data_IF_462142983476
#
_entry.id   IF_462142983476
#
_cell.length_a   1.000
_cell.length_b   1.000
_cell.length_c   1.000
_cell.angle_alpha   90.00
_cell.angle_beta   90.00
_cell.angle_gamma   90.00
#
_symmetry.space_group_name_H-M   'P 1'
#
loop_
_entity.id
_entity.type
_entity.pdbx_description
1 polymer ?
#
# COMPACT_ATOMS: atom_id res chain seq x y z
N UNK A 1 11.04 31.12 -3.11
CA UNK A 1 12.51 30.25 -3.23
C UNK A 1 11.68 29.07 -2.52
N UNK A 2 12.58 27.77 -2.75
CA UNK A 2 13.12 26.77 -1.71
C UNK A 2 14.21 27.28 -0.78
N UNK A 3 13.40 26.68 -0.06
CA UNK A 3 14.14 27.21 1.34
C UNK A 3 14.95 25.67 2.40
N UNK A 4 13.68 24.60 2.28
CA UNK A 4 14.24 23.27 2.98
C UNK A 4 14.82 22.42 2.39
N UNK A 5 15.12 22.50 1.20
CA UNK A 5 16.38 21.75 0.17
C UNK A 5 17.04 22.18 -0.66
N UNK A 6 18.54 21.85 -0.50
CA UNK A 6 19.13 22.30 -1.86
C UNK A 6 20.08 21.54 -2.94
N UNK A 7 20.74 21.91 -3.47
CA UNK A 7 21.33 21.01 -4.61
C UNK A 7 22.22 20.03 -3.97
N UNK A 8 22.00 18.81 -4.24
CA UNK A 8 22.72 17.48 -3.58
C UNK A 8 22.21 16.82 -2.69
N UNK A 9 20.73 17.24 -2.11
CA UNK A 9 19.88 16.65 -1.08
C UNK A 9 19.15 15.59 -1.89
N UNK A 10 19.13 14.08 -0.93
CA UNK A 10 18.18 12.80 -1.37
C UNK A 10 17.44 12.70 -0.86
N UNK A 11 16.18 13.14 -1.76
CA UNK A 11 14.92 13.01 -1.24
C UNK A 11 14.33 11.95 -2.30
N UNK A 12 12.98 11.71 -1.24
CA UNK A 12 11.82 10.96 -1.89
C UNK A 12 10.76 12.01 -2.05
N UNK A 13 9.72 11.70 -3.02
CA UNK A 13 8.47 12.44 -3.26
C UNK A 13 7.49 11.79 -4.07
N UNK A 14 6.20 12.71 -4.12
CA UNK A 14 5.02 12.36 -4.57
C UNK A 14 4.33 13.02 -5.09
N UNK A 15 4.72 12.78 -6.73
CA UNK A 15 4.41 13.46 -7.82
C UNK A 15 2.39 13.44 -7.68
N UNK A 16 2.19 14.55 -7.52
CA UNK A 16 0.81 14.91 -7.50
C UNK A 16 -0.04 15.68 -8.93
N UNK A 17 0.53 15.97 -9.96
CA UNK A 17 0.60 16.53 -10.78
C UNK A 17 0.31 15.14 -12.31
N UNK A 18 -0.74 15.03 -12.19
CA UNK A 18 -1.42 14.14 -13.34
C UNK A 18 -0.93 14.37 -14.93
N UNK A 19 -0.63 15.56 -15.11
CA UNK A 19 -0.16 15.87 -16.28
C UNK A 19 1.20 15.70 -16.56
N UNK A 20 2.16 15.58 -15.28
CA UNK A 20 3.50 15.52 -15.83
C UNK A 20 3.84 14.50 -15.01
N UNK A 21 4.48 13.19 -15.93
CA UNK A 21 5.17 12.18 -15.51
C UNK A 21 6.29 11.98 -14.41
N UNK A 22 6.72 11.00 -14.11
CA UNK A 22 8.20 10.81 -13.05
C UNK A 22 8.89 9.84 -14.01
N UNK A 23 8.88 9.50 -15.53
CA UNK A 23 9.65 8.94 -16.19
C UNK A 23 10.50 9.85 -16.86
N UNK A 24 11.86 10.51 -16.28
CA UNK A 24 12.37 11.49 -16.58
C UNK A 24 13.11 11.85 -15.49
N UNK A 25 14.45 12.45 -16.77
CA UNK A 25 15.69 12.61 -15.77
C UNK A 25 15.36 13.90 -14.88
N UNK A 26 14.49 14.34 -15.42
CA UNK A 26 14.24 15.90 -14.13
C UNK A 26 12.36 15.82 -14.03
N UNK A 27 12.38 16.12 -12.68
CA UNK A 27 10.70 16.62 -13.03
C UNK A 27 10.49 17.86 -11.26
N UNK A 28 9.55 18.83 -11.83
CA UNK A 28 9.35 19.19 -11.35
C UNK A 28 8.11 19.47 -10.13
N UNK A 29 8.64 19.72 -8.80
CA UNK A 29 7.48 19.11 -7.73
C UNK A 29 7.77 20.09 -6.76
N UNK A 30 6.28 20.48 -6.51
CA UNK A 30 6.34 21.15 -5.06
C UNK A 30 6.77 20.44 -3.88
N UNK A 31 7.25 21.43 -2.97
CA UNK A 31 8.08 21.27 -1.74
C UNK A 31 7.28 20.32 -0.52
N UNK A 32 6.21 20.73 -0.28
CA UNK A 32 5.44 20.34 0.07
C UNK A 32 5.30 18.45 0.13
N UNK A 33 5.44 18.12 -1.26
CA UNK A 33 5.09 16.90 -1.75
C UNK A 33 6.28 15.88 -1.85
N UNK A 34 7.39 16.80 -1.11
CA UNK A 34 9.06 16.12 -1.09
C UNK A 34 9.38 16.09 0.36
N UNK A 35 10.22 14.82 0.77
CA UNK A 35 10.42 14.51 2.37
C UNK A 35 12.08 13.88 1.63
N UNK A 36 13.05 14.38 2.85
CA UNK A 36 14.77 13.84 2.88
C UNK A 36 14.26 12.01 2.78
N UNK A 37 15.22 11.71 1.99
CA UNK A 37 15.47 9.98 1.59
C UNK A 37 15.95 9.71 2.85
N UNK A 38 15.25 8.46 3.19
CA UNK A 38 16.17 7.90 4.79
C UNK A 38 17.65 7.18 4.16
N UNK A 39 18.78 7.57 4.95
CA UNK A 39 20.06 7.52 4.72
C UNK A 39 20.24 5.83 4.37
N UNK A 40 19.72 5.22 5.33
CA UNK A 40 19.55 3.46 4.76
C UNK A 40 19.13 2.85 4.46
N UNK A 41 18.28 3.78 2.89
CA UNK A 41 17.78 2.93 2.22
C UNK A 41 18.49 3.44 1.05
N UNK A 42 17.77 2.83 -0.46
CA UNK A 42 18.76 3.04 -1.87
C UNK A 42 17.75 3.59 -2.35
N UNK A 43 18.00 4.19 -3.60
CA UNK A 43 16.79 4.98 -4.70
C UNK A 43 15.81 4.23 -4.73
N UNK A 44 16.01 2.99 -5.44
CA UNK A 44 15.12 2.67 -6.02
C UNK A 44 13.81 1.89 -4.35
N UNK A 45 14.17 1.80 -3.12
CA UNK A 45 13.28 1.84 -2.26
C UNK A 45 13.07 3.11 -1.45
N UNK A 46 13.46 4.40 -1.85
CA UNK A 46 13.06 5.41 -1.76
C UNK A 46 11.91 5.78 -3.26
N UNK A 47 12.26 5.36 -4.13
CA UNK A 47 11.16 5.64 -5.27
C UNK A 47 9.44 4.68 -4.60
N UNK A 48 10.07 3.03 -4.27
CA UNK A 48 9.04 2.22 -4.05
C UNK A 48 8.09 2.66 -3.30
N UNK A 49 8.19 3.62 -2.03
CA UNK A 49 7.43 3.63 -0.67
C UNK A 49 6.03 5.01 -0.90
N UNK A 50 6.93 5.78 -2.08
CA UNK A 50 5.76 7.13 -1.94
C UNK A 50 4.09 6.97 -1.81
N UNK A 51 3.95 6.53 -3.26
CA UNK A 51 2.39 5.99 -3.43
C UNK A 51 2.07 5.05 -2.83
N UNK A 52 2.25 4.19 -2.52
CA UNK A 52 2.46 3.01 -1.79
C UNK A 52 1.67 3.33 -0.54
N UNK A 53 2.75 3.60 0.46
CA UNK A 53 2.88 4.08 1.71
C UNK A 53 1.91 4.62 2.60
N UNK A 54 1.88 5.95 1.23
CA UNK A 54 0.26 6.67 1.39
C UNK A 54 -0.81 6.32 1.41
N UNK A 55 -1.15 5.74 0.20
CA UNK A 55 -2.22 4.96 -0.10
C UNK A 55 -2.61 3.88 1.15
N UNK A 56 -1.47 3.54 1.64
CA UNK A 56 -1.73 2.28 2.84
C UNK A 56 -1.93 3.17 4.49
N UNK A 57 -1.58 4.12 4.11
CA UNK A 57 -2.02 5.11 5.48
C UNK A 57 -2.98 5.56 5.75
N UNK A 58 -3.42 6.44 4.20
CA UNK A 58 -4.74 6.95 3.73
C UNK A 58 -5.98 5.78 4.08
N UNK A 59 -5.71 4.85 3.72
CA UNK A 59 -7.12 3.92 4.33
C UNK A 59 -6.91 3.33 5.50
N UNK A 60 -5.62 3.29 6.25
CA UNK A 60 -5.73 2.30 7.50
C UNK A 60 -5.38 3.53 8.97
N UNK A 61 -5.22 4.37 8.70
CA UNK A 61 -4.74 5.96 9.37
C UNK A 61 -6.26 6.72 9.36
N UNK A 62 -6.73 7.02 8.19
CA UNK A 62 -7.40 8.48 8.39
C UNK A 62 -8.60 7.74 8.00
N UNK A 63 -9.07 7.05 7.22
CA UNK A 63 -10.32 6.89 6.52
C UNK A 63 -10.81 5.55 7.22
N UNK A 64 -9.94 4.67 7.61
CA UNK A 64 -10.97 3.58 8.46
C UNK A 64 -9.43 3.00 9.89
N UNK A 65 -9.53 4.41 10.75
CA UNK A 65 -8.33 3.95 11.68
C UNK A 65 -8.12 2.78 12.41
N UNK A 66 -6.96 2.02 12.10
CA UNK A 66 -6.47 1.28 12.96
C UNK A 66 -6.41 1.34 14.18
N UNK A 67 -6.52 1.31 15.10
CA UNK A 67 -6.22 0.75 16.97
C UNK A 67 -5.67 -0.96 17.31
N UNK A 68 -5.09 -1.04 18.40
CA UNK A 68 -4.36 -2.10 19.23
C UNK A 68 -5.75 -2.87 19.26
N UNK A 69 -5.46 -4.05 19.18
CA UNK A 69 -6.38 -5.48 19.19
C UNK A 69 -6.92 -5.51 18.32
N UNK A 70 -6.88 -4.83 17.53
CA UNK A 70 -8.23 -5.22 15.78
C UNK A 70 -7.77 -5.99 15.24
N UNK A 71 -8.58 -6.84 14.83
CA UNK A 71 -8.07 -8.03 13.50
C UNK A 71 -8.26 -7.59 12.05
N UNK A 72 -7.24 -7.10 11.34
CA UNK A 72 -7.60 -6.25 9.89
C UNK A 72 -7.05 -7.52 8.60
N UNK A 73 -7.94 -7.86 8.12
CA UNK A 73 -7.42 -8.68 6.91
C UNK A 73 -6.88 -7.30 5.49
N UNK A 74 -5.86 -7.88 5.03
CA UNK A 74 -5.52 -6.80 4.28
C UNK A 74 -5.30 -7.69 2.72
N UNK A 75 -6.10 -7.87 1.65
CA UNK A 75 -5.74 -8.16 0.57
C UNK A 75 -4.84 -7.84 -0.42
N UNK A 76 -4.06 -8.47 -0.83
CA UNK A 76 -2.94 -8.06 -1.83
C UNK A 76 -1.79 -7.65 -0.95
N UNK A 77 -1.08 -8.97 -0.15
CA UNK A 77 -0.07 -8.81 0.92
C UNK A 77 1.33 -8.65 0.39
N UNK A 78 1.30 -8.97 -1.05
CA UNK A 78 2.97 -9.07 -1.45
C UNK A 78 3.16 -7.75 -2.82
N UNK A 79 1.69 -7.42 -2.65
CA UNK A 79 2.08 -5.84 -3.52
C UNK A 79 2.36 -4.70 -2.56
N UNK A 80 3.16 -3.65 -3.37
CA UNK A 80 3.19 -2.34 -2.47
C UNK A 80 3.24 -2.05 -1.51
N UNK A 81 1.44 -1.78 -1.89
CA UNK A 81 0.26 -1.14 -0.95
C UNK A 81 0.28 -2.24 0.18
N UNK A 82 -0.36 -3.47 -0.01
CA UNK A 82 -0.63 -4.60 0.94
C UNK A 82 1.04 -4.60 1.50
N UNK A 83 1.79 -4.89 0.75
CA UNK A 83 2.94 -4.50 2.33
C UNK A 83 3.44 -3.42 3.14
N UNK A 84 2.91 -2.50 2.32
CA UNK A 84 3.02 -1.14 3.74
C UNK A 84 2.16 -1.53 4.50
N UNK A 85 0.88 -1.84 4.10
CA UNK A 85 -0.45 -1.72 4.96
C UNK A 85 -0.02 -2.76 6.14
N UNK A 86 0.18 -4.17 5.94
CA UNK A 86 1.08 -4.85 6.74
C UNK A 86 1.90 -4.28 7.73
N UNK A 87 3.01 -3.39 7.71
CA UNK A 87 3.66 -2.79 8.65
C UNK A 87 2.83 -1.42 9.11
N UNK A 88 2.58 -0.46 8.53
CA UNK A 88 1.87 0.03 9.20
C UNK A 88 0.48 -0.36 10.45
N UNK A 89 -0.43 -1.59 9.98
CA UNK A 89 -1.10 -2.08 10.87
C UNK A 89 -0.52 -2.92 12.03
N UNK A 90 0.32 -3.53 11.60
CA UNK A 90 1.45 -3.90 12.97
C UNK A 90 2.24 -2.98 13.87
N UNK A 91 2.22 -1.89 12.79
CA UNK A 91 2.98 -0.75 14.32
C UNK A 91 1.74 -0.26 15.32
N UNK A 92 0.45 -0.16 14.30
CA UNK A 92 -0.53 0.34 15.38
C UNK A 92 -0.91 -0.91 16.52
N UNK A 93 -0.36 -2.16 16.63
CA UNK A 93 -0.65 -3.15 17.61
C UNK A 93 -1.84 -3.88 17.06
N UNK A 94 -2.12 -3.77 15.61
CA UNK A 94 -3.12 -4.86 15.38
C UNK A 94 -2.75 -6.27 14.90
N UNK A 95 -3.75 -7.44 15.11
CA UNK A 95 -3.62 -8.73 14.54
C UNK A 95 -3.89 -8.43 13.18
N UNK A 96 -2.59 -9.11 12.23
CA UNK A 96 -2.89 -8.96 10.54
C UNK A 96 -2.65 -10.40 10.16
N UNK A 97 -4.10 -10.53 9.54
CA UNK A 97 -4.29 -11.13 8.07
C UNK A 97 -4.11 -10.87 6.76
N UNK A 98 -3.29 -11.45 5.97
CA UNK A 98 -3.07 -11.37 4.95
C UNK A 98 -3.55 -12.37 3.24
N UNK A 99 -4.08 -11.69 2.69
CA UNK A 99 -4.77 -12.56 1.48
C UNK A 99 -2.64 -12.12 0.22
N UNK A 100 -2.43 -13.71 -0.33
CA UNK A 100 -1.14 -13.87 -0.88
C UNK A 100 -1.35 -14.80 -1.87
N UNK A 101 -0.29 -15.13 -3.05
CA UNK A 101 -0.32 -16.67 -3.10
C UNK A 101 0.70 -17.35 -2.13
N UNK A 102 0.25 -18.66 -2.28
CA UNK A 102 1.77 -19.28 -1.37
C UNK A 102 2.75 -19.35 -1.65
N UNK A 103 3.26 -18.70 -2.80
CA UNK A 103 4.94 -18.60 -3.00
C UNK A 103 5.19 -17.04 -2.31
N UNK A 104 4.43 -16.65 -1.99
CA UNK A 104 4.76 -15.21 -1.28
C UNK A 104 4.54 -14.99 0.47
N UNK A 105 4.19 -16.29 0.94
CA UNK A 105 3.79 -16.45 2.52
C UNK A 105 4.67 -15.85 3.54
N UNK A 106 6.06 -16.67 3.14
CA UNK A 106 7.27 -16.37 3.63
C UNK A 106 7.35 -14.59 3.69
N UNK A 107 7.16 -14.32 2.60
CA UNK A 107 7.53 -12.88 2.20
C UNK A 107 6.33 -11.75 3.35
N UNK A 108 5.49 -12.43 3.31
CA UNK A 108 4.05 -11.45 3.51
C UNK A 108 4.29 -11.41 6.00
N UNK A 109 4.86 -13.05 5.77
CA UNK A 109 5.06 -12.93 7.41
C UNK A 109 6.36 -12.33 7.69
N UNK A 110 7.30 -12.38 6.92
CA UNK A 110 8.90 -11.32 7.14
C UNK A 110 8.46 -9.83 7.25
N UNK A 111 7.08 -9.37 6.76
CA UNK A 111 6.51 -7.96 6.41
C UNK A 111 5.93 -7.55 7.89
N UNK A 112 5.29 -8.77 8.99
CA UNK A 112 4.70 -9.09 10.27
C UNK A 112 3.51 -9.39 10.04
N UNK A 113 3.09 -10.22 9.14
CA UNK A 113 1.57 -10.77 8.78
C UNK A 113 1.35 -11.43 10.32
N UNK A 114 0.63 -11.72 10.81
CA UNK A 114 0.10 -12.90 11.91
C UNK A 114 0.03 -14.48 11.49
N UNK A 115 -1.35 -13.79 10.16
CA UNK A 115 -1.72 -14.76 9.44
C UNK A 115 -1.81 -14.74 7.78
N UNK A 116 -2.25 -15.54 7.18
CA UNK A 116 -1.96 -15.51 5.68
C UNK A 116 -2.58 -16.86 5.06
N UNK A 117 -3.55 -16.01 4.21
CA UNK A 117 -4.79 -16.70 3.45
C UNK A 117 -3.77 -16.88 1.84
N UNK A 118 -3.44 -18.19 1.79
CA UNK A 118 -3.04 -18.52 0.14
C UNK A 118 -3.94 -18.59 -0.67
N UNK A 119 -4.21 -17.52 -1.44
CA UNK A 119 -5.53 -17.64 -2.04
C UNK A 119 -6.13 -18.71 -3.35
N UNK A 120 -4.74 -19.17 -3.58
CA UNK A 120 -4.82 -20.58 -4.41
C UNK A 120 -4.92 -21.84 -3.89
N UNK A 121 -5.04 -21.98 -2.46
CA UNK A 121 -5.50 -23.17 -1.72
C UNK A 121 -6.45 -22.93 -0.73
N UNK A 122 -6.12 -21.73 -0.56
CA UNK A 122 -7.40 -21.32 0.77
C UNK A 122 -8.38 -20.04 0.56
N UNK A 123 -10.10 -20.42 0.60
CA UNK A 123 -10.51 -19.35 0.75
C UNK A 123 -11.13 -18.69 1.98
N UNK A 124 -10.81 -17.03 1.95
CA UNK A 124 -10.71 -16.50 3.16
C UNK A 124 -12.78 -16.08 3.70
N UNK A 125 -12.78 -16.46 2.44
CA UNK A 125 -14.96 -16.32 2.59
C UNK A 125 -14.91 -17.03 3.92
N UNK A 126 -14.68 -18.36 3.95
CA UNK A 126 -14.63 -18.92 4.58
C UNK A 126 -14.20 -18.80 6.28
N UNK A 127 -13.49 -17.95 6.82
CA UNK A 127 -13.03 -17.43 7.71
C UNK A 127 -14.26 -17.02 8.94
N UNK A 128 -15.21 -16.43 8.91
CA UNK A 128 -16.49 -16.40 9.36
C UNK A 128 -16.29 -14.73 9.68
N UNK A 129 -17.22 -14.24 10.58
CA UNK A 129 -17.46 -12.56 10.80
C UNK A 129 -16.08 -12.51 11.90
N UNK A 130 -15.30 -12.54 11.69
CA UNK A 130 -14.12 -12.11 12.85
C UNK A 130 -13.01 -10.57 12.26
N UNK A 131 -13.02 -10.21 10.94
CA UNK A 131 -12.76 -8.99 10.93
C UNK A 131 -13.31 -7.50 11.51
N UNK A 132 -12.29 -6.73 12.35
CA UNK A 132 -12.84 -5.53 12.38
C UNK A 132 -12.58 -4.52 11.03
N UNK A 133 -11.16 -4.61 9.97
CA UNK A 133 -11.69 -3.79 9.56
C UNK A 133 -11.17 -4.83 8.05
N UNK A 134 -11.79 -4.70 7.01
CA UNK A 134 -10.88 -5.12 5.62
C UNK A 134 -10.46 -4.11 4.70
N UNK A 135 -9.41 -4.23 4.57
CA UNK A 135 -8.94 -3.35 3.37
C UNK A 135 -8.57 -4.23 2.08
N UNK A 136 -9.32 -4.21 1.05
CA UNK A 136 -9.18 -4.09 -0.31
C UNK A 136 -8.71 -3.36 -0.99
N UNK A 137 -7.33 -4.05 -1.82
CA UNK A 137 -6.35 -3.52 -2.81
C UNK A 137 -6.62 -4.53 -4.24
N UNK A 138 -7.59 -4.96 -4.17
CA UNK A 138 -7.70 -6.08 -5.21
C UNK A 138 -8.83 -6.00 -6.50
N UNK A 139 -10.57 -6.09 -5.88
CA UNK A 139 -11.12 -5.81 -5.92
C UNK A 139 -12.66 -6.86 -6.58
N UNK A 140 -13.30 -7.05 -7.45
CA UNK A 140 -14.30 -7.47 -8.17
C UNK A 140 -15.03 -8.49 -7.08
N UNK A 141 -14.42 -10.02 -7.56
CA UNK A 141 -15.42 -10.71 -6.08
C UNK A 141 -14.77 -10.92 -4.60
N UNK A 142 -13.22 -10.39 -5.11
CA UNK A 142 -12.57 -10.28 -3.77
C UNK A 142 -13.09 -9.18 -2.55
N UNK A 143 -13.59 -7.88 -3.27
CA UNK A 143 -14.56 -7.10 -2.41
C UNK A 143 -15.49 -7.40 -2.18
N UNK A 144 -16.70 -7.94 -2.82
CA UNK A 144 -18.14 -8.55 -2.83
C UNK A 144 -17.66 -9.57 -1.39
N UNK A 145 -17.03 -10.62 -1.38
CA UNK A 145 -16.84 -11.55 -0.58
C UNK A 145 -16.18 -11.03 0.87
N UNK A 146 -15.29 -10.10 0.69
CA UNK A 146 -14.45 -9.14 1.57
C UNK A 146 -16.28 -8.86 3.33
N UNK A 147 -17.24 -8.45 2.56
CA UNK A 147 -18.50 -8.56 3.38
C UNK A 147 -18.78 -10.06 4.30
N UNK A 148 -18.73 -11.03 3.83
CA UNK A 148 -18.88 -12.33 4.48
C UNK A 148 -17.98 -12.21 6.04
N UNK A 149 -16.91 -11.25 5.68
CA UNK A 149 -15.80 -11.65 6.94
C UNK A 149 -15.73 -10.49 8.32
N UNK A 150 -16.52 -9.75 7.54
CA UNK A 150 -16.46 -8.64 8.82
C UNK A 150 -17.54 -8.53 9.55
N UNK A 151 -16.85 -8.31 10.75
CA UNK A 151 -18.15 -8.08 12.22
C UNK A 151 -19.03 -7.15 11.35
N UNK A 152 -20.00 -7.46 12.63
CA UNK A 152 -20.99 -6.21 12.40
C UNK A 152 -20.43 -4.96 12.89
N UNK A 153 -21.08 -4.02 12.08
CA UNK A 153 -20.12 -2.35 12.54
C UNK A 153 -18.90 -2.80 12.03
N UNK A 154 -18.23 -3.36 11.74
CA UNK A 154 -16.80 -3.20 10.52
C UNK A 154 -16.79 -2.79 9.55
N UNK A 155 -15.96 -2.21 9.05
CA UNK A 155 -15.15 -1.62 7.96
C UNK A 155 -14.40 -2.29 6.66
N UNK A 156 -15.22 -1.86 5.84
CA UNK A 156 -14.57 -2.29 4.18
C UNK A 156 -14.19 -0.75 3.67
N UNK A 157 -12.77 -1.12 3.51
CA UNK A 157 -11.95 -0.27 3.16
C UNK A 157 -10.99 -0.38 1.77
N UNK A 158 -11.47 0.87 0.63
CA UNK A 158 -10.70 -0.09 -0.70
C UNK A 158 -10.31 1.37 -1.41
N UNK A 159 -9.30 0.77 -2.30
CA UNK A 159 -8.85 2.14 -3.21
C UNK A 159 -9.04 1.54 -4.41
N UNK A 160 -9.68 0.90 -5.52
CA UNK A 160 -9.86 0.30 -6.14
C UNK A 160 -10.58 1.51 -7.40
N UNK A 161 -10.20 1.72 -8.18
CA UNK A 161 -11.03 2.70 -9.27
C UNK A 161 -11.77 1.92 -10.43
N UNK A 162 -13.33 2.21 -10.17
CA UNK A 162 -14.02 1.58 -10.87
C UNK A 162 -15.58 1.33 -9.87
N UNK A 163 -16.71 0.80 -10.59
CA UNK A 163 -17.97 0.33 -9.33
C UNK A 163 -17.69 -1.05 -8.97
N UNK A 164 -17.90 -0.71 -7.43
CA UNK A 164 -17.67 -1.69 -6.61
C UNK A 164 -19.31 -1.96 -6.53
N UNK A 165 -19.47 -3.47 -5.62
CA UNK A 165 -20.91 -3.40 -5.41
C UNK A 165 -20.79 -3.05 -3.71
N UNK A 166 -22.46 -2.13 -3.47
CA UNK A 166 -22.75 -1.84 -2.23
C UNK A 166 -23.43 -3.50 -1.07
N UNK A 167 -22.98 -3.67 -0.35
CA UNK A 167 -23.65 -4.97 0.53
C UNK A 167 -23.70 -4.17 1.75
N UNK A 168 -23.37 -2.91 1.92
CA UNK A 168 -23.00 -2.49 3.15
C UNK A 168 -24.08 -2.58 4.41
N UNK A 169 -25.79 -2.39 3.41
CA UNK A 169 -26.57 -2.60 4.51
C UNK A 169 -27.48 -3.83 5.05
N UNK A 170 -26.91 -5.00 3.62
CA UNK A 170 -27.39 -6.52 3.73
C UNK A 170 -26.75 -6.68 5.16
N UNK A 171 -24.96 -6.59 4.97
CA UNK A 171 -24.15 -6.97 6.03
C UNK A 171 -24.19 -6.29 7.15
N UNK A 172 -24.73 -5.47 7.28
CA UNK A 172 -24.92 -4.17 8.66
C UNK A 172 -23.30 -3.76 8.60
N UNK A 173 -22.24 -3.13 7.84
CA UNK A 173 -21.16 -2.53 7.95
C UNK A 173 -20.75 -0.93 7.48
N UNK A 174 -19.72 -1.10 7.76
CA UNK A 174 -19.27 0.42 7.20
C UNK A 174 -18.27 0.25 5.88
N UNK A 175 -18.84 1.20 5.09
CA UNK A 175 -18.14 1.26 3.56
C UNK A 175 -17.16 2.54 3.46
N UNK A 176 -15.97 2.33 3.29
CA UNK A 176 -15.34 3.58 2.68
C UNK A 176 -14.23 3.88 1.35
N UNK A 177 -14.15 4.51 0.85
CA UNK A 177 -13.30 4.39 -0.17
C UNK A 177 -12.21 5.40 0.44
N UNK A 178 -10.85 5.24 0.24
CA UNK A 178 -9.41 5.79 0.53
C UNK A 178 -9.16 6.40 -0.78
N UNK A 179 -9.54 7.93 -0.68
CA UNK A 179 -8.83 8.68 -1.89
C UNK A 179 -7.41 9.70 -1.12
N UNK A 180 -6.85 9.05 -2.38
CA UNK A 180 -5.13 9.82 -2.14
C UNK A 180 -5.32 11.30 -2.04
N UNK A 181 -5.82 12.09 -1.17
CA UNK A 181 -5.89 13.53 -1.66
C UNK A 181 -4.69 13.97 -0.13
N UNK A 182 -4.69 15.64 -0.43
CA UNK A 182 -3.91 16.07 1.09
C UNK A 182 -2.90 14.69 1.66
N UNK A 183 -1.66 14.95 0.82
CA UNK A 183 -1.02 14.09 0.97
C UNK A 183 0.27 13.58 1.94
N UNK A 184 0.60 15.22 2.69
CA UNK A 184 1.17 15.86 2.84
C UNK A 184 1.71 15.09 4.52
N UNK A 185 0.60 15.13 5.27
CA UNK A 185 0.62 14.03 6.60
C UNK A 185 1.03 12.75 6.63
N UNK A 186 0.58 11.98 5.08
CA UNK A 186 0.77 10.88 5.19
C UNK A 186 1.98 10.68 4.33
N UNK A 187 2.89 11.02 3.85
CA UNK A 187 3.94 11.33 3.21
C UNK A 187 4.84 11.68 3.98
N UNK A 188 4.63 12.43 5.32
CA UNK A 188 5.86 13.02 6.37
C UNK A 188 5.64 11.48 7.99
N UNK A 189 4.57 10.97 7.47
CA UNK A 189 4.35 9.99 8.69
C UNK A 189 4.70 8.61 8.13
N UNK A 190 4.67 8.61 6.87
CA UNK A 190 5.60 6.98 6.60
C UNK A 190 6.85 7.09 6.52
N UNK A 191 7.49 8.59 5.93
CA UNK A 191 8.76 8.33 6.14
C UNK A 191 9.29 8.98 7.46
N UNK A 192 8.67 8.84 8.02
CA UNK A 192 9.08 8.45 9.92
C UNK A 192 8.84 7.39 9.99
N UNK A 193 8.29 6.17 9.50
CA UNK A 193 8.13 4.89 10.17
C UNK A 193 9.48 4.20 9.47
N UNK A 194 9.56 5.00 7.68
CA UNK A 194 10.61 4.60 7.45
C UNK A 194 12.28 4.92 8.08
N UNK A 195 12.50 5.99 8.47
CA UNK A 195 13.43 6.49 9.06
C UNK A 195 13.66 6.02 10.24
N UNK A 196 12.70 5.17 11.01
CA UNK A 196 12.68 4.85 12.79
C UNK A 196 12.91 3.01 12.05
N UNK A 197 13.16 2.65 10.98
CA UNK A 197 13.23 1.47 10.64
C UNK A 197 12.18 0.72 11.04
N UNK A 198 10.84 1.50 11.34
CA UNK A 198 9.52 0.40 11.33
C UNK A 198 8.74 -0.32 10.25
N UNK A 199 9.26 0.31 9.47
CA UNK A 199 8.60 -0.08 7.65
C UNK A 199 9.89 -0.39 6.60
N UNK A 200 9.75 -0.91 6.04
CA UNK A 200 10.92 -1.18 4.53
C UNK A 200 9.97 -1.09 2.76
N UNK A 201 10.26 -0.32 2.70
CA UNK A 201 9.64 -0.47 1.11
C UNK A 201 9.44 -2.07 0.34
N UNK A 202 8.78 -1.90 -0.39
CA UNK A 202 8.68 -3.05 -1.19
C UNK A 202 9.27 -3.04 -2.43
N UNK A 203 10.73 -2.97 -2.97
CA UNK A 203 11.21 -2.94 -4.16
C UNK A 203 10.85 -4.53 -5.13
N UNK A 204 10.22 -4.17 -6.42
CA UNK A 204 10.28 -5.45 -7.47
C UNK A 204 10.98 -5.50 -8.22
N UNK A 205 10.92 -5.70 -9.29
CA UNK A 205 12.35 -6.04 -10.60
C UNK A 205 12.68 -4.59 -10.73
N UNK A 206 13.62 -4.34 -11.11
CA UNK A 206 14.24 -2.96 -11.55
C UNK A 206 14.76 -3.13 -13.16
N UNK A 207 14.35 -1.70 -13.86
CA UNK A 207 14.60 -2.05 -15.15
C UNK A 207 14.90 -0.46 -16.10
N UNK A 208 15.79 -0.33 -16.21
CA UNK A 208 16.37 1.04 -16.94
C UNK A 208 15.01 1.85 -17.63
N UNK A 209 15.07 2.62 -17.68
CA UNK A 209 14.17 4.00 -18.05
C UNK A 209 14.03 3.52 -19.80
N UNK A 210 14.77 2.76 -20.63
CA UNK A 210 14.84 2.28 -22.03
C UNK A 210 14.21 1.07 -22.08
N UNK A 211 13.72 0.41 -21.05
CA UNK A 211 12.90 -0.42 -21.20
C UNK A 211 12.01 -0.50 -20.34
N UNK A 212 11.45 0.69 -20.60
CA UNK A 212 9.81 0.93 -19.62
C UNK A 212 9.18 -0.11 -20.57
N UNK A 213 8.85 -0.47 -21.56
CA UNK A 213 7.99 -1.39 -22.02
C UNK A 213 8.15 -2.63 -21.20
N UNK A 214 9.35 -3.02 -21.47
CA UNK A 214 8.97 -4.72 -20.30
C UNK A 214 8.72 -4.40 -18.96
N UNK A 215 9.15 -3.17 -18.23
CA UNK A 215 8.70 -2.71 -16.77
C UNK A 215 6.99 -2.96 -16.88
N UNK A 216 6.61 -2.07 -18.19
CA UNK A 216 4.66 -2.34 -17.92
C UNK A 216 4.28 -3.47 -18.50
N UNK A 217 4.77 -4.64 -19.28
CA UNK A 217 4.47 -5.99 -19.66
C UNK A 217 4.46 -6.73 -18.19
N UNK A 218 5.69 -6.54 -17.60
CA UNK A 218 6.16 -7.00 -15.99
C UNK A 218 5.26 -6.68 -15.08
N UNK A 219 4.53 -5.38 -15.00
CA UNK A 219 3.63 -4.71 -14.01
C UNK A 219 2.37 -5.09 -14.67
N UNK A 220 1.57 -5.62 -15.85
CA UNK A 220 0.44 -5.69 -16.34
C UNK A 220 0.04 -7.77 -16.06
N UNK A 221 0.96 -8.77 -16.07
CA UNK A 221 0.93 -9.59 -15.57
C UNK A 221 0.44 -9.93 -13.72
N UNK A 222 0.52 -8.52 -13.38
CA UNK A 222 -0.36 -8.89 -12.27
C UNK A 222 0.08 -9.33 -11.10
N UNK A 223 1.34 -9.98 -11.19
CA UNK A 223 1.65 -11.08 -10.12
C UNK A 223 3.35 -10.02 -9.64
N UNK A 224 3.65 -8.88 -9.70
CA UNK A 224 4.55 -8.17 -9.50
C UNK A 224 4.36 -8.16 -7.67
N UNK A 225 6.01 -8.89 -6.87
CA UNK A 225 6.04 -8.66 -6.17
C UNK A 225 6.88 -7.63 -5.64
N UNK A 226 6.12 -6.41 -4.88
CA UNK A 226 6.36 -5.23 -4.18
C UNK A 226 6.22 -3.93 -5.56
N UNK A 227 6.85 -3.11 -5.70
CA UNK A 227 7.35 -2.08 -7.05
C UNK A 227 7.94 -2.41 -7.93
N UNK A 228 7.51 -2.14 -9.32
CA UNK A 228 8.10 -2.08 -10.47
C UNK A 228 9.15 -0.79 -10.40
N UNK A 229 10.56 -0.98 -10.63
CA UNK A 229 11.20 0.43 -10.31
C UNK A 229 11.82 0.79 -11.83
N UNK A 230 11.19 2.02 -12.04
CA UNK A 230 12.45 2.70 -13.00
C UNK A 230 13.82 2.83 -12.90
N UNK A 231 15.14 2.26 -13.30
CA UNK A 231 16.12 3.74 -12.62
C UNK A 231 16.55 4.27 -13.99
N UNK A 232 17.14 5.74 -13.31
CA UNK A 232 16.71 6.71 -14.29
C UNK A 232 18.69 7.07 -14.40
N UNK A 233 18.94 6.75 -15.48
CA UNK A 233 20.90 7.01 -15.29
C UNK A 233 21.17 8.33 -15.99
#
# INVERSE_FOLDING_TARGET
GVTNFKAGDEVSFLSRNIKQGCYAEQVAIETEHVVPKADHISFAEAAAWPLSGVTAWKALVETAPISKDMKVLIHGGAGGVGGMAIQIAKHRGAHVATTCSAANAEYVKSLGADEVIAYDNEDFSTAGKIYDIVFDTVGGDVHKNSYEVLKPGGTLVWIIAGPVEDLSEEFGVIRKLAVVENVVDALEGVAGLINDRVARPQVGPEFDLSDVAAAHIHSQSGHAKGKVILAIS
#
